data_IF_804502325379
#
_entry.id   IF_804502325379
#
_cell.length_a   1.000
_cell.length_b   1.000
_cell.length_c   1.000
_cell.angle_alpha   90.00
_cell.angle_beta   90.00
_cell.angle_gamma   90.00
#
_symmetry.space_group_name_H-M   'P 1'
#
loop_
_entity.id
_entity.type
_entity.pdbx_description
1 polymer ?
#
# COMPACT_ATOMS: atom_id res chain seq x y z
N UNK A 1 -54.20 16.02 102.02
CA UNK A 1 -53.03 16.19 100.57
C UNK A 1 -53.10 16.10 99.34
N UNK A 2 -54.15 15.11 99.11
CA UNK A 2 -55.06 15.15 97.66
C UNK A 2 -55.16 16.25 97.06
N UNK A 3 -55.97 17.50 97.73
CA UNK A 3 -55.89 18.58 97.17
C UNK A 3 -55.10 19.69 96.47
N UNK A 4 -53.67 19.53 97.13
CA UNK A 4 -52.49 19.99 97.16
C UNK A 4 -51.79 19.39 95.83
N UNK A 5 -52.11 18.39 95.53
CA UNK A 5 -51.83 17.16 94.50
C UNK A 5 -52.42 17.64 93.27
N UNK A 6 -53.67 17.58 93.44
CA UNK A 6 -54.63 18.43 92.32
C UNK A 6 -54.27 19.91 91.78
N UNK A 7 -54.11 20.65 92.85
CA UNK A 7 -53.42 22.03 92.26
C UNK A 7 -52.28 21.89 92.12
N UNK A 8 -50.85 21.74 91.88
CA UNK A 8 -50.15 21.47 91.53
C UNK A 8 -50.26 20.71 89.69
N UNK A 9 -51.12 19.93 89.96
CA UNK A 9 -51.10 19.56 88.30
C UNK A 9 -52.35 20.41 87.61
N UNK A 10 -53.18 20.77 88.03
CA UNK A 10 -53.56 22.30 87.42
C UNK A 10 -52.73 23.21 86.88
N UNK A 11 -51.82 23.48 88.04
CA UNK A 11 -51.27 24.51 87.66
C UNK A 11 -50.24 24.43 86.48
N UNK A 12 -49.68 22.54 86.51
CA UNK A 12 -48.65 22.09 85.35
C UNK A 12 -49.42 22.14 84.34
N UNK A 13 -51.09 21.67 84.00
CA UNK A 13 -51.65 22.01 83.04
C UNK A 13 -52.04 23.16 82.29
N UNK A 14 -52.25 24.00 83.37
CA UNK A 14 -52.33 25.61 82.81
C UNK A 14 -50.96 26.43 82.25
N UNK A 15 -50.05 25.77 82.96
CA UNK A 15 -48.89 26.42 82.05
C UNK A 15 -48.66 25.67 80.85
N UNK A 16 -48.58 24.29 80.92
CA UNK A 16 -48.42 23.79 79.55
C UNK A 16 -49.83 23.94 78.17
N UNK A 17 -50.88 24.32 78.60
CA UNK A 17 -51.62 24.90 77.91
C UNK A 17 -51.32 26.30 77.08
N UNK A 18 -50.84 26.95 78.11
CA UNK A 18 -50.05 28.47 77.88
C UNK A 18 -49.12 28.21 76.99
N UNK A 19 -47.93 27.24 77.48
CA UNK A 19 -46.82 26.72 76.60
C UNK A 19 -47.55 26.57 74.66
N UNK A 20 -48.39 25.92 75.00
CA UNK A 20 -48.96 25.53 73.48
C UNK A 20 -49.72 26.27 72.87
N UNK A 21 -50.27 26.94 73.52
CA UNK A 21 -50.90 28.07 72.99
C UNK A 21 -50.32 29.12 72.77
N UNK A 22 -49.41 30.01 72.84
CA UNK A 22 -48.82 30.92 73.10
C UNK A 22 -47.38 30.49 72.51
N UNK A 23 -46.88 29.63 72.59
CA UNK A 23 -45.29 29.35 71.93
C UNK A 23 -45.77 28.32 70.61
N UNK A 24 -45.94 27.05 71.07
CA UNK A 24 -46.42 26.19 70.01
C UNK A 24 -47.00 26.12 68.83
N UNK A 25 -48.45 26.54 68.75
CA UNK A 25 -49.33 26.97 67.74
C UNK A 25 -48.66 28.18 66.76
N UNK A 26 -48.33 29.19 67.14
CA UNK A 26 -47.74 30.33 66.36
C UNK A 26 -46.75 29.78 66.19
N UNK A 27 -45.81 28.76 66.59
CA UNK A 27 -44.59 28.38 65.74
C UNK A 27 -44.42 27.08 64.76
N UNK A 28 -45.54 26.64 65.12
CA UNK A 28 -46.31 25.74 64.15
C UNK A 28 -46.96 26.47 62.64
N UNK A 29 -47.81 27.15 63.09
CA UNK A 29 -47.93 28.04 62.12
C UNK A 29 -47.36 29.37 61.64
N UNK A 30 -46.18 29.85 61.85
CA UNK A 30 -45.52 30.07 60.99
C UNK A 30 -44.46 29.24 59.86
N UNK A 31 -43.98 27.88 60.58
CA UNK A 31 -43.29 27.09 59.88
C UNK A 31 -44.37 26.42 58.63
N UNK A 32 -45.83 26.44 58.37
CA UNK A 32 -46.46 26.12 57.73
C UNK A 32 -46.84 27.12 56.77
N UNK A 33 -46.75 28.22 56.84
CA UNK A 33 -46.48 29.53 56.46
C UNK A 33 -45.37 29.41 55.02
N UNK A 34 -44.07 29.43 56.04
CA UNK A 34 -43.06 29.12 55.55
C UNK A 34 -42.41 27.99 54.12
N UNK A 35 -43.39 26.66 54.91
CA UNK A 35 -43.20 26.05 53.47
C UNK A 35 -44.52 25.83 52.36
N UNK A 36 -45.60 26.79 52.73
CA UNK A 36 -46.35 26.85 51.94
C UNK A 36 -46.10 28.14 50.60
N UNK A 37 -45.44 29.23 51.29
CA UNK A 37 -44.07 30.06 50.72
C UNK A 37 -43.10 29.38 50.31
N UNK A 38 -42.62 28.35 50.69
CA UNK A 38 -41.65 27.43 49.76
C UNK A 38 -42.14 26.81 48.61
N UNK A 39 -43.19 26.02 48.62
CA UNK A 39 -43.93 24.94 47.49
C UNK A 39 -44.45 26.10 46.18
N UNK A 40 -45.01 27.07 46.42
CA UNK A 40 -45.20 28.16 45.74
C UNK A 40 -44.16 28.97 44.53
N UNK A 41 -42.68 28.97 45.48
CA UNK A 41 -41.48 29.19 45.08
C UNK A 41 -40.73 28.63 43.92
N UNK A 42 -41.22 27.08 44.41
CA UNK A 42 -41.03 26.13 43.69
C UNK A 42 -41.30 24.95 42.66
N UNK A 43 -42.14 25.40 42.72
CA UNK A 43 -43.30 24.81 41.57
C UNK A 43 -44.02 25.92 40.79
N UNK A 44 -44.68 26.00 39.69
CA UNK A 44 -45.39 26.61 39.00
C UNK A 44 -47.31 26.72 39.94
N UNK A 45 -47.75 27.66 39.45
CA UNK A 45 -49.07 27.66 40.39
C UNK A 45 -49.87 26.79 39.76
N UNK A 46 -49.92 26.37 38.16
CA UNK A 46 -50.98 25.88 37.49
C UNK A 46 -50.68 24.46 37.56
N UNK A 47 -49.27 23.96 37.83
CA UNK A 47 -48.61 22.94 38.02
C UNK A 47 -49.48 22.06 39.73
N UNK A 48 -49.16 22.93 40.57
CA UNK A 48 -49.74 22.63 41.67
C UNK A 48 -51.08 22.36 41.65
N UNK A 49 -52.47 23.31 41.14
CA UNK A 49 -53.19 23.15 41.24
C UNK A 49 -53.82 22.00 40.29
N UNK A 50 -53.07 21.89 39.23
CA UNK A 50 -53.94 20.71 38.42
C UNK A 50 -53.06 19.27 38.70
N UNK A 51 -52.21 18.90 39.38
CA UNK A 51 -51.38 18.39 39.39
C UNK A 51 -50.97 17.80 41.07
N UNK A 52 -50.23 18.71 41.75
CA UNK A 52 -49.53 18.26 42.64
C UNK A 52 -50.65 18.50 43.89
N UNK A 53 -51.25 18.98 44.09
CA UNK A 53 -52.58 18.95 45.30
C UNK A 53 -53.74 18.08 45.02
N UNK A 54 -54.02 17.66 44.07
CA UNK A 54 -55.34 16.35 43.50
C UNK A 54 -53.95 15.29 43.78
N UNK A 55 -52.93 14.86 43.71
CA UNK A 55 -51.72 14.09 44.00
C UNK A 55 -52.03 13.39 45.46
N UNK A 56 -51.71 14.92 45.71
CA UNK A 56 -51.11 14.56 47.47
C UNK A 56 -52.56 13.96 48.31
N UNK A 57 -53.97 15.19 47.58
CA UNK A 57 -54.45 14.46 48.28
C UNK A 57 -55.16 12.85 48.22
N UNK A 58 -55.00 12.38 47.23
CA UNK A 58 -55.08 10.81 46.88
C UNK A 58 -54.24 10.11 47.73
N UNK A 59 -53.05 10.69 47.93
CA UNK A 59 -52.07 9.62 48.50
C UNK A 59 -52.63 9.87 50.15
N UNK A 60 -52.88 10.76 50.53
CA UNK A 60 -53.27 11.28 51.79
C UNK A 60 -54.64 9.98 52.21
N UNK A 61 -55.59 10.14 51.34
CA UNK A 61 -56.33 8.89 51.12
C UNK A 61 -56.25 7.44 51.42
N UNK A 62 -54.93 7.06 50.92
CA UNK A 62 -54.87 5.93 51.19
C UNK A 62 -53.94 5.92 51.89
N UNK A 63 -53.16 6.30 52.44
CA UNK A 63 -52.50 6.37 53.70
C UNK A 63 -52.46 6.35 54.61
N UNK A 64 -53.98 7.25 55.04
CA UNK A 64 -54.56 7.38 56.25
C UNK A 64 -53.60 8.61 57.40
N UNK A 65 -52.44 8.95 56.79
CA UNK A 65 -51.41 10.17 57.54
C UNK A 65 -50.62 10.90 56.71
N UNK A 66 -50.36 11.77 56.84
CA UNK A 66 -49.22 12.57 56.48
C UNK A 66 -48.13 12.21 56.71
N UNK A 67 -47.55 11.59 57.99
CA UNK A 67 -46.39 11.00 58.29
C UNK A 67 -46.17 9.94 57.37
N UNK A 68 -47.27 8.93 56.74
CA UNK A 68 -46.78 7.47 56.03
C UNK A 68 -46.88 8.23 54.12
N UNK A 69 -47.30 9.21 53.99
CA UNK A 69 -46.66 9.96 52.77
C UNK A 69 -45.57 10.44 52.53
N UNK A 70 -45.50 11.51 53.54
CA UNK A 70 -43.99 11.78 53.96
C UNK A 70 -43.11 10.73 53.68
N UNK A 71 -42.84 9.73 54.85
CA UNK A 71 -41.95 8.62 54.73
C UNK A 71 -41.96 8.25 53.11
N UNK A 72 -42.85 7.51 52.72
CA UNK A 72 -43.16 6.86 51.16
C UNK A 72 -42.48 8.07 50.20
N UNK A 73 -42.63 8.89 49.72
CA UNK A 73 -41.87 9.71 49.30
C UNK A 73 -40.53 10.46 48.97
N UNK A 74 -40.30 10.48 50.58
CA UNK A 74 -39.04 11.38 50.69
C UNK A 74 -37.77 10.22 50.12
N UNK A 75 -37.46 9.27 50.45
CA UNK A 75 -36.98 8.39 49.93
C UNK A 75 -36.80 8.48 48.33
N UNK A 76 -38.29 8.15 47.96
CA UNK A 76 -37.82 8.15 46.47
C UNK A 76 -37.24 9.75 45.94
N UNK A 77 -37.71 10.96 46.42
CA UNK A 77 -37.43 11.94 45.63
C UNK A 77 -35.97 12.44 45.98
N UNK A 78 -35.20 12.00 47.23
CA UNK A 78 -34.08 11.92 47.56
C UNK A 78 -32.95 10.91 46.28
N UNK A 79 -33.83 9.58 45.93
CA UNK A 79 -33.05 8.69 45.27
C UNK A 79 -32.80 9.20 43.30
N UNK A 80 -34.38 10.15 43.22
CA UNK A 80 -34.48 10.98 42.05
C UNK A 80 -33.38 12.21 41.86
N UNK A 81 -33.63 12.94 43.41
CA UNK A 81 -32.10 13.59 43.13
C UNK A 81 -30.73 13.59 42.62
N UNK A 82 -30.26 12.27 43.71
CA UNK A 82 -29.17 12.02 43.69
C UNK A 82 -28.82 11.08 42.41
N UNK A 83 -29.65 10.31 41.19
CA UNK A 83 -29.78 10.07 40.22
C UNK A 83 -29.37 11.22 39.25
N UNK A 84 -30.67 12.35 39.17
CA UNK A 84 -30.33 13.89 38.33
C UNK A 84 -28.84 14.13 38.76
N UNK A 85 -28.39 14.38 39.62
CA UNK A 85 -27.21 14.84 39.63
C UNK A 85 -25.93 14.13 39.10
N UNK A 86 -26.09 12.74 39.25
CA UNK A 86 -25.37 12.07 39.06
C UNK A 86 -24.75 11.75 37.08
N UNK A 87 -26.54 12.11 36.55
CA UNK A 87 -26.63 12.12 35.40
C UNK A 87 -25.96 13.49 35.19
N UNK A 88 -26.14 14.92 35.69
CA UNK A 88 -25.57 16.30 35.58
C UNK A 88 -24.11 15.93 35.57
N UNK A 89 -23.28 15.45 36.21
CA UNK A 89 -21.89 15.30 36.86
C UNK A 89 -21.62 14.28 35.25
N UNK A 90 -21.75 13.32 34.86
CA UNK A 90 -21.87 12.48 34.04
C UNK A 90 -21.76 13.52 32.43
N UNK A 91 -22.58 14.43 32.18
CA UNK A 91 -22.52 15.40 31.24
C UNK A 91 -21.81 15.96 31.55
N UNK A 92 -21.52 17.05 32.29
CA UNK A 92 -20.46 17.76 32.72
C UNK A 92 -18.97 17.10 32.26
N UNK A 93 -18.71 16.24 32.96
CA UNK A 93 -17.42 15.83 32.27
C UNK A 93 -17.05 15.04 31.39
N UNK A 94 -18.46 14.81 30.47
CA UNK A 94 -18.50 14.57 28.73
C UNK A 94 -18.36 15.16 27.72
N UNK A 95 -18.53 16.79 28.76
CA UNK A 95 -18.49 18.39 27.69
C UNK A 95 -17.23 18.72 27.93
N UNK A 96 -16.60 18.23 29.46
CA UNK A 96 -15.45 18.80 29.73
C UNK A 96 -14.03 18.25 28.93
N UNK A 97 -14.01 16.73 28.55
CA UNK A 97 -13.84 15.75 27.87
C UNK A 97 -13.16 16.16 26.46
N UNK A 98 -15.05 16.43 25.67
CA UNK A 98 -15.07 17.06 24.58
C UNK A 98 -14.37 18.14 24.85
N UNK A 99 -14.48 19.59 25.33
CA UNK A 99 -13.83 21.03 24.83
C UNK A 99 -12.28 20.59 25.26
N UNK A 100 -11.39 19.84 26.40
CA UNK A 100 -10.31 19.20 26.00
C UNK A 100 -9.78 18.88 24.79
N UNK A 101 -10.47 17.88 24.68
CA UNK A 101 -10.10 17.14 23.31
C UNK A 101 -9.95 17.99 21.55
N UNK A 102 -11.12 18.80 21.97
CA UNK A 102 -11.13 19.31 20.81
C UNK A 102 -10.53 20.75 20.79
N UNK A 103 -10.29 21.76 21.93
CA UNK A 103 -9.64 22.90 21.94
C UNK A 103 -10.77 24.11 21.58
N UNK A 104 -12.41 23.85 22.58
CA UNK A 104 -13.31 24.71 22.74
C UNK A 104 -13.50 25.21 23.66
N UNK A 105 -14.33 26.15 23.56
CA UNK A 105 -14.43 27.60 24.49
C UNK A 105 -15.64 27.76 25.19
N UNK A 106 -16.94 26.22 25.26
CA UNK A 106 -17.68 26.59 25.51
C UNK A 106 -18.01 26.56 26.98
N UNK A 107 -19.26 26.74 27.78
CA UNK A 107 -19.50 27.13 28.90
C UNK A 107 -20.30 24.87 29.18
N UNK A 108 -19.01 24.59 30.00
CA UNK A 108 -19.46 23.03 30.71
C UNK A 108 -20.60 23.03 31.68
N UNK A 109 -20.94 24.08 32.04
CA UNK A 109 -22.27 24.13 33.12
C UNK A 109 -23.29 24.68 33.00
N UNK A 110 -23.37 24.78 31.29
CA UNK A 110 -24.98 25.71 30.91
C UNK A 110 -26.05 24.36 30.87
N UNK A 111 -27.02 25.05 30.73
CA UNK A 111 -28.68 24.25 31.37
C UNK A 111 -28.64 23.69 29.81
N UNK A 112 -28.37 24.46 29.11
CA UNK A 112 -28.83 24.00 27.51
C UNK A 112 -27.75 22.77 26.88
N UNK A 113 -28.23 22.72 25.61
CA UNK A 113 -27.64 21.52 24.34
C UNK A 113 -27.39 22.35 23.37
N UNK A 114 -27.08 23.46 23.34
CA UNK A 114 -28.07 24.35 21.57
C UNK A 114 -26.60 24.51 21.40
N UNK A 115 -25.58 24.72 21.78
CA UNK A 115 -23.71 25.02 21.34
C UNK A 115 -23.32 23.47 20.52
N UNK A 116 -23.55 22.37 21.02
CA UNK A 116 -23.25 21.12 20.82
C UNK A 116 -23.66 20.45 19.67
N UNK A 117 -25.32 20.84 19.54
CA UNK A 117 -26.32 20.59 18.99
C UNK A 117 -25.91 21.38 17.40
N UNK A 118 -26.08 22.59 17.43
CA UNK A 118 -25.29 23.34 16.42
C UNK A 118 -23.87 22.79 15.31
N UNK A 119 -23.11 21.90 16.67
CA UNK A 119 -21.94 21.77 16.03
C UNK A 119 -22.05 20.04 15.56
N UNK A 120 -23.09 19.55 15.96
CA UNK A 120 -23.16 18.00 15.61
C UNK A 120 -23.59 18.01 13.89
N UNK A 121 -25.12 19.49 13.85
CA UNK A 121 -25.59 19.36 12.64
C UNK A 121 -24.41 19.98 11.51
N UNK A 122 -23.88 20.57 11.92
CA UNK A 122 -22.51 21.18 11.13
C UNK A 122 -21.48 20.47 10.38
N UNK A 123 -21.16 19.53 11.59
CA UNK A 123 -20.61 18.00 11.34
C UNK A 123 -21.18 16.93 10.11
N UNK A 124 -22.43 16.53 10.55
CA UNK A 124 -23.09 15.38 9.99
C UNK A 124 -23.38 16.12 8.92
N UNK A 125 -24.49 17.79 8.41
CA UNK A 125 -25.12 18.28 7.52
C UNK A 125 -24.04 18.63 6.08
N UNK A 126 -22.84 19.00 6.67
CA UNK A 126 -22.39 19.54 5.93
C UNK A 126 -20.54 19.06 5.94
N UNK A 127 -19.99 19.41 7.02
CA UNK A 127 -18.36 18.66 6.93
C UNK A 127 -18.30 17.41 6.48
N UNK A 128 -18.45 16.31 7.22
CA UNK A 128 -18.55 14.93 6.79
C UNK A 128 -19.27 14.57 5.24
N UNK A 129 -20.36 15.37 4.54
CA UNK A 129 -20.56 15.04 3.29
C UNK A 129 -19.10 15.55 2.69
N UNK A 130 -19.04 16.89 2.49
CA UNK A 130 -17.70 17.39 2.14
C UNK A 130 -16.57 16.54 2.29
N UNK A 131 -15.72 16.32 3.80
CA UNK A 131 -14.65 15.47 3.70
C UNK A 131 -14.97 14.07 2.77
N UNK A 132 -16.26 13.63 2.92
CA UNK A 132 -16.45 12.34 1.75
C UNK A 132 -16.68 12.51 0.00
N UNK A 133 -16.34 13.94 0.16
CA UNK A 133 -16.49 14.40 -1.46
C UNK A 133 -15.25 14.49 -1.71
N UNK A 134 -14.52 14.67 -0.66
CA UNK A 134 -13.02 15.43 -1.03
C UNK A 134 -11.68 14.18 -1.14
N UNK A 135 -12.64 13.21 0.28
CA UNK A 135 -11.51 11.86 -0.13
C UNK A 135 -11.78 11.14 -1.19
N UNK A 136 -13.00 10.66 -2.06
CA UNK A 136 -13.79 10.49 -3.11
C UNK A 136 -12.76 10.92 -4.82
N UNK A 137 -12.92 12.60 -4.36
CA UNK A 137 -11.97 13.67 -5.44
C UNK A 137 -10.42 13.07 -5.22
N UNK A 138 -10.05 12.83 -3.94
CA UNK A 138 -8.18 12.36 -3.97
C UNK A 138 -8.15 11.22 -4.32
N UNK A 139 -9.20 10.08 -3.87
CA UNK A 139 -8.69 8.71 -4.58
C UNK A 139 -9.22 8.37 -6.31
N UNK A 140 -10.15 9.24 -6.51
CA UNK A 140 -9.89 9.30 -8.14
C UNK A 140 -8.67 9.85 -8.75
N UNK A 141 -8.40 11.09 -8.45
CA UNK A 141 -6.83 12.02 -8.56
C UNK A 141 -5.85 10.51 -8.90
N UNK A 142 -5.38 10.16 -7.38
CA UNK A 142 -4.53 9.50 -7.19
C UNK A 142 -4.75 8.11 -7.69
N UNK A 143 -5.62 7.86 -8.19
CA UNK A 143 -5.97 6.46 -9.36
C UNK A 143 -5.64 6.73 -10.90
N UNK A 144 -6.34 7.63 -10.85
CA UNK A 144 -5.83 8.65 -12.60
C UNK A 144 -4.49 8.90 -12.77
N UNK A 145 -3.47 9.53 -11.46
CA UNK A 145 -2.08 9.30 -11.55
C UNK A 145 -1.04 8.22 -11.71
N UNK A 146 -1.65 7.18 -10.77
CA UNK A 146 -1.24 6.01 -10.77
C UNK A 146 -1.46 4.79 -12.46
N UNK A 147 -2.47 5.38 -12.83
CA UNK A 147 -2.54 5.08 -14.02
C UNK A 147 -1.72 5.16 -14.63
N UNK A 148 -1.53 6.76 -15.01
CA UNK A 148 -0.82 7.19 -15.94
C UNK A 148 0.81 6.87 -15.95
N UNK A 149 1.30 6.66 -14.52
CA UNK A 149 2.88 6.57 -14.09
C UNK A 149 3.30 5.09 -14.25
N UNK A 150 2.19 4.26 -14.15
CA UNK A 150 2.05 2.72 -14.40
C UNK A 150 2.77 2.38 -15.46
N UNK A 151 1.57 2.68 -16.69
CA UNK A 151 1.34 2.87 -18.09
C UNK A 151 2.81 3.45 -18.89
N UNK A 152 2.77 4.44 -18.26
CA UNK A 152 3.99 5.14 -18.71
C UNK A 152 5.31 4.13 -18.46
N UNK A 153 5.50 3.88 -17.21
CA UNK A 153 6.87 3.21 -16.90
C UNK A 153 7.11 1.65 -17.72
N UNK A 154 5.78 1.22 -17.67
CA UNK A 154 5.67 -0.08 -18.46
C UNK A 154 6.17 0.36 -19.80
N UNK A 155 5.56 1.28 -20.70
CA UNK A 155 6.48 1.21 -21.62
C UNK A 155 7.51 2.03 -22.10
N UNK A 156 8.23 2.94 -20.92
CA UNK A 156 9.69 3.44 -21.33
C UNK A 156 10.26 1.67 -21.19
N UNK A 157 9.64 0.46 -20.41
CA UNK A 157 10.39 -0.76 -20.01
C UNK A 157 10.61 -1.35 -21.57
N UNK A 158 9.55 -1.70 -22.30
CA UNK A 158 9.26 -2.00 -23.23
C UNK A 158 10.25 -0.94 -24.59
N UNK A 159 10.11 -0.24 -24.70
CA UNK A 159 10.90 0.82 -25.56
C UNK A 159 12.01 0.77 -25.55
N UNK A 160 12.69 1.04 -24.43
CA UNK A 160 14.39 0.44 -23.64
C UNK A 160 14.68 -0.81 -24.34
N UNK A 161 13.33 -1.92 -23.69
CA UNK A 161 13.96 -3.34 -24.28
C UNK A 161 14.03 -3.17 -25.73
N UNK A 162 13.38 -2.53 -26.83
CA UNK A 162 13.05 -2.76 -28.00
C UNK A 162 14.64 -2.29 -28.31
N UNK A 163 15.15 -1.12 -28.13
CA UNK A 163 16.18 -0.36 -28.82
C UNK A 163 17.54 -1.26 -28.54
N UNK A 164 17.61 -2.40 -27.24
CA UNK A 164 18.81 -3.07 -27.01
C UNK A 164 18.60 -4.00 -27.32
N UNK A 165 17.29 -4.50 -28.14
CA UNK A 165 17.40 -5.93 -28.87
C UNK A 165 17.50 -5.34 -30.30
N UNK A 166 17.51 -4.15 -30.82
CA UNK A 166 17.72 -3.28 -32.17
C UNK A 166 19.09 -3.52 -32.33
N UNK A 167 20.15 -2.93 -31.28
CA UNK A 167 21.45 -2.73 -30.83
C UNK A 167 22.54 -3.78 -31.21
N UNK A 168 21.73 -4.97 -30.44
CA UNK A 168 22.30 -6.40 -30.32
C UNK A 168 21.89 -7.00 -31.70
N UNK A 169 21.16 -6.79 -33.00
CA UNK A 169 20.74 -6.98 -33.93
C UNK A 169 21.92 -6.65 -34.66
N UNK A 170 22.15 -5.50 -34.64
CA UNK A 170 22.79 -4.20 -35.06
C UNK A 170 24.69 -4.77 -35.15
N UNK A 171 24.97 -5.26 -33.93
CA UNK A 171 25.94 -5.79 -33.65
C UNK A 171 25.88 -7.60 -34.73
N UNK A 172 25.39 -8.35 -34.12
CA UNK A 172 24.90 -9.38 -34.71
C UNK A 172 25.21 -9.14 -36.48
N UNK A 173 24.22 -8.09 -36.90
CA UNK A 173 24.95 -8.14 -38.40
C UNK A 173 26.49 -8.43 -38.76
N UNK A 174 26.94 -7.71 -37.99
CA UNK A 174 28.59 -7.73 -39.09
C UNK A 174 29.14 -8.86 -38.51
N UNK A 175 28.70 -9.89 -37.56
CA UNK A 175 29.31 -11.47 -37.84
C UNK A 175 28.49 -12.27 -38.34
N UNK A 176 29.23 -13.70 -39.09
CA UNK A 176 29.10 -14.33 -39.65
C UNK A 176 29.27 -15.50 -38.90
N UNK A 177 28.61 -16.85 -38.60
CA UNK A 177 29.60 -17.88 -37.76
C UNK A 177 29.38 -18.83 -38.63
N UNK A 178 30.99 -19.11 -39.58
CA UNK A 178 30.37 -20.33 -40.57
C UNK A 178 29.51 -19.08 -41.69
N UNK A 179 28.46 -20.31 -42.00
CA UNK A 179 27.41 -19.82 -42.74
C UNK A 179 26.64 -19.67 -42.23
N UNK A 180 26.49 -19.53 -40.53
CA UNK A 180 25.08 -18.98 -39.93
C UNK A 180 24.80 -17.50 -39.66
N UNK A 181 24.18 -17.38 -39.99
CA UNK A 181 23.87 -15.42 -39.29
C UNK A 181 22.28 -15.54 -37.85
N UNK A 182 22.90 -15.14 -36.87
CA UNK A 182 21.86 -15.16 -36.15
C UNK A 182 21.16 -13.24 -35.77
N UNK A 183 19.66 -13.31 -35.39
CA UNK A 183 19.30 -12.22 -35.26
C UNK A 183 17.86 -12.79 -34.02
N UNK A 184 18.17 -11.76 -32.87
CA UNK A 184 17.05 -11.87 -32.14
C UNK A 184 15.79 -11.40 -32.14
N UNK A 185 14.71 -12.30 -32.24
CA UNK A 185 13.17 -12.08 -32.84
C UNK A 185 12.53 -12.00 -30.99
N UNK A 186 12.13 -10.80 -30.94
CA UNK A 186 10.74 -10.24 -30.10
C UNK A 186 9.43 -10.38 -30.55
N UNK A 187 8.27 -11.42 -29.99
CA UNK A 187 7.24 -11.37 -30.17
C UNK A 187 6.26 -11.15 -29.30
N UNK A 188 5.15 -10.40 -28.96
CA UNK A 188 4.17 -10.54 -28.37
C UNK A 188 3.62 -11.51 -27.52
N UNK A 189 3.50 -12.26 -26.51
CA UNK A 189 2.52 -13.31 -26.38
C UNK A 189 1.41 -13.22 -26.37
N UNK A 190 0.66 -14.51 -27.04
CA UNK A 190 -0.53 -14.86 -27.42
C UNK A 190 -1.59 -14.44 -26.28
N UNK A 191 -1.26 -14.41 -24.70
CA UNK A 191 -2.43 -14.55 -23.57
C UNK A 191 -1.88 -12.91 -23.63
N UNK A 192 -1.04 -12.05 -23.62
CA UNK A 192 -0.91 -10.53 -23.46
C UNK A 192 -1.27 -9.72 -24.40
N UNK A 193 -1.70 -10.16 -25.78
CA UNK A 193 -1.16 -9.39 -27.23
C UNK A 193 -2.28 -7.93 -26.97
N UNK A 194 -3.60 -8.42 -26.13
CA UNK A 194 -4.25 -6.98 -26.16
C UNK A 194 -3.64 -6.11 -25.56
N UNK A 195 -2.70 -6.58 -23.99
CA UNK A 195 -2.35 -5.10 -23.25
C UNK A 195 -1.10 -4.69 -23.80
N UNK A 196 -0.07 -5.82 -24.44
CA UNK A 196 0.97 -5.10 -25.44
C UNK A 196 0.65 -4.24 -26.41
N UNK A 197 -0.40 -4.72 -26.82
CA UNK A 197 -1.10 -3.62 -28.65
C UNK A 197 -0.94 -2.41 -27.99
N UNK A 198 -1.98 -2.26 -26.71
CA UNK A 198 -2.37 -0.33 -26.11
C UNK A 198 -1.12 0.06 -25.50
N UNK A 199 0.25 -1.08 -25.03
CA UNK A 199 1.24 -0.15 -24.37
C UNK A 199 2.17 0.46 -25.48
N UNK A 200 2.15 -0.74 -26.96
CA UNK A 200 3.09 0.57 -28.06
C UNK A 200 2.38 0.27 -29.25
N UNK A 201 0.78 0.99 -29.05
CA UNK A 201 -0.04 1.80 -29.84
C UNK A 201 0.98 2.81 -30.48
N UNK A 202 0.78 3.35 -31.92
CA UNK A 202 1.27 3.99 -32.67
C UNK A 202 0.86 6.01 -32.42
N UNK A 203 -0.36 5.61 -31.73
CA UNK A 203 -0.98 7.06 -31.28
C UNK A 203 0.23 7.76 -30.18
N UNK A 204 0.92 6.53 -29.53
CA UNK A 204 1.46 7.63 -28.41
C UNK A 204 3.53 7.85 -29.18
N UNK A 205 3.09 7.99 -30.34
CA UNK A 205 4.47 7.74 -31.26
C UNK A 205 4.25 9.24 -32.19
N UNK A 206 2.90 9.66 -32.54
CA UNK A 206 2.18 10.68 -32.60
C UNK A 206 1.85 11.58 -32.07
N UNK A 207 2.16 11.73 -30.67
CA UNK A 207 2.17 12.84 -30.01
C UNK A 207 1.27 12.77 -28.86
N UNK A 208 0.24 11.88 -28.74
CA UNK A 208 -0.48 11.78 -28.05
C UNK A 208 -0.10 11.11 -26.46
N UNK A 209 -0.05 11.46 -26.08
CA UNK A 209 0.08 10.93 -24.37
C UNK A 209 -0.93 10.07 -23.75
N UNK A 210 -0.56 8.64 -23.41
CA UNK A 210 -0.77 7.81 -22.66
C UNK A 210 -2.32 8.34 -22.00
N UNK A 211 -2.54 9.41 -21.39
CA UNK A 211 -3.22 10.10 -20.64
C UNK A 211 -3.99 11.13 -21.89
N UNK A 212 -4.36 11.19 -22.91
CA UNK A 212 -4.77 11.50 -23.64
C UNK A 212 -6.68 11.02 -23.67
N UNK A 213 -7.18 11.51 -23.41
CA UNK A 213 -8.88 11.13 -23.99
C UNK A 213 -8.72 9.69 -24.65
N UNK A 214 -8.66 10.19 -25.82
CA UNK A 214 -8.56 9.41 -27.45
C UNK A 214 -8.25 8.02 -26.88
N UNK A 215 -6.91 7.92 -26.28
CA UNK A 215 -5.91 7.18 -26.40
C UNK A 215 -6.93 6.09 -25.32
N UNK A 216 -7.43 6.30 -23.70
CA UNK A 216 -8.15 6.42 -22.95
C UNK A 216 -9.30 5.26 -23.49
N UNK A 217 -10.18 6.09 -24.64
CA UNK A 217 -11.44 5.58 -24.80
C UNK A 217 -11.14 4.72 -25.59
N UNK A 218 -10.43 4.59 -26.68
CA UNK A 218 -9.79 3.40 -27.65
C UNK A 218 -9.37 2.16 -26.96
N UNK A 219 -8.52 2.40 -25.67
CA UNK A 219 -8.27 0.85 -24.68
C UNK A 219 -8.91 0.71 -23.13
N UNK A 220 -10.22 1.26 -23.18
CA UNK A 220 -10.81 1.34 -22.10
C UNK A 220 -10.62 0.34 -21.69
N UNK A 221 -11.26 -0.79 -22.54
CA UNK A 221 -11.72 -2.41 -21.40
C UNK A 221 -9.65 -2.77 -21.11
N UNK A 222 -8.97 -2.68 -21.73
CA UNK A 222 -7.76 -3.20 -21.98
C UNK A 222 -6.77 -2.32 -20.44
N UNK A 223 -7.37 -1.09 -20.68
CA UNK A 223 -7.01 -0.50 -19.21
C UNK A 223 -7.66 -1.11 -17.77
N UNK A 224 -8.65 -1.52 -18.00
CA UNK A 224 -9.36 -1.75 -16.86
C UNK A 224 -9.30 -2.95 -16.37
N UNK A 225 -8.83 -3.81 -17.18
CA UNK A 225 -9.19 -5.41 -17.19
C UNK A 225 -7.65 -5.32 -16.07
N UNK A 226 -6.69 -4.50 -17.03
CA UNK A 226 -5.29 -4.61 -16.54
C UNK A 226 -5.57 -4.20 -14.98
N UNK A 227 -5.99 -3.36 -14.73
CA UNK A 227 -5.82 -2.37 -13.50
C UNK A 227 -6.66 -3.09 -12.21
N UNK A 228 -7.82 -4.09 -13.06
CA UNK A 228 -8.63 -4.59 -11.90
C UNK A 228 -7.67 -6.15 -11.41
N UNK A 229 -6.58 -6.52 -12.34
CA UNK A 229 -5.99 -7.31 -11.84
C UNK A 229 -4.92 -6.81 -10.84
N UNK A 230 -4.68 -5.52 -10.22
CA UNK A 230 -3.77 -5.17 -9.56
C UNK A 230 -4.34 -4.32 -8.47
N UNK A 231 -5.46 -3.93 -8.86
CA UNK A 231 -5.51 -2.91 -7.32
C UNK A 231 -7.01 -3.28 -7.20
N UNK A 232 -7.24 -4.60 -7.73
CA UNK A 232 -8.93 -5.68 -6.45
C UNK A 232 -8.19 -5.39 -5.47
N UNK A 233 -8.68 -4.66 -4.51
CA UNK A 233 -8.90 -4.24 -3.09
C UNK A 233 -9.70 -4.62 -2.18
N UNK A 234 -10.22 -5.40 -2.68
CA UNK A 234 -11.44 -5.32 -1.45
C UNK A 234 -11.24 -5.24 0.13
N UNK A 235 -11.73 -4.87 1.02
CA UNK A 235 -11.78 -4.33 2.24
C UNK A 235 -11.34 -6.05 3.01
N UNK A 236 -11.77 -7.27 2.28
CA UNK A 236 -11.76 -8.72 3.41
C UNK A 236 -11.16 -9.35 2.82
N UNK A 237 -10.38 -8.64 1.33
CA UNK A 237 -9.33 -10.18 0.82
C UNK A 237 -8.95 -11.52 2.53
N UNK A 238 -9.04 -12.45 2.05
CA UNK A 238 -8.56 -13.20 2.39
C UNK A 238 -6.91 -13.96 2.29
N UNK A 239 -6.20 -14.40 3.26
CA UNK A 239 -5.14 -14.40 2.96
C UNK A 239 -4.89 -14.88 1.45
N UNK A 240 -5.41 -15.71 0.81
CA UNK A 240 -4.92 -16.63 0.01
C UNK A 240 -5.16 -15.45 -1.29
N UNK A 241 -6.38 -14.62 -1.16
CA UNK A 241 -6.36 -13.50 -2.57
C UNK A 241 -5.63 -11.78 -2.17
N UNK A 242 -4.99 -12.00 -1.21
CA UNK A 242 -3.61 -11.35 -0.81
C UNK A 242 -2.65 -11.76 -1.54
N UNK A 243 -2.54 -12.98 -1.99
CA UNK A 243 -1.40 -13.56 -2.19
C UNK A 243 -1.57 -13.96 -3.83
N UNK A 244 -2.81 -14.00 -4.15
CA UNK A 244 -2.77 -13.77 -5.71
C UNK A 244 -2.85 -12.76 -6.31
N UNK A 245 -3.19 -11.60 -5.61
CA UNK A 245 -2.88 -10.14 -6.00
C UNK A 245 -1.40 -10.18 -5.98
N UNK A 246 -0.58 -10.35 -4.83
CA UNK A 246 0.83 -9.69 -5.10
C UNK A 246 1.20 -10.77 -6.33
N UNK A 247 1.02 -12.28 -6.90
CA UNK A 247 1.07 -12.49 -7.92
C UNK A 247 1.01 -11.81 -9.03
N UNK A 248 -0.02 -10.94 -9.25
CA UNK A 248 -0.41 -10.33 -10.53
C UNK A 248 0.19 -9.16 -10.34
N UNK A 249 -0.05 -8.76 -9.10
CA UNK A 249 1.23 -7.14 -9.49
C UNK A 249 2.92 -7.52 -9.52
N UNK A 250 2.77 -8.69 -9.48
CA UNK A 250 4.27 -9.30 -9.86
C UNK A 250 4.55 -9.47 -11.52
N UNK A 251 3.43 -10.12 -11.77
CA UNK A 251 3.15 -10.93 -13.36
C UNK A 251 2.60 -9.41 -14.39
N UNK A 252 1.42 -8.52 -14.13
CA UNK A 252 1.35 -7.46 -14.40
C UNK A 252 2.20 -6.07 -14.42
N UNK A 253 3.12 -5.67 -13.86
CA UNK A 253 4.15 -4.88 -14.19
C UNK A 253 5.14 -5.58 -14.47
N UNK A 254 5.94 -6.71 -15.12
CA UNK A 254 7.07 -7.15 -15.40
C UNK A 254 6.33 -6.81 -16.77
N UNK A 255 7.22 -6.13 -17.65
CA UNK A 255 7.40 -6.11 -18.93
C UNK A 255 7.68 -7.41 -19.75
N UNK A 256 8.75 -8.53 -18.63
CA UNK A 256 8.78 -9.87 -19.78
C UNK A 256 7.77 -10.55 -20.04
N UNK A 257 6.89 -10.36 -18.92
CA UNK A 257 5.73 -11.48 -19.00
C UNK A 257 4.88 -11.32 -20.28
N UNK A 258 4.77 -9.61 -20.82
CA UNK A 258 3.95 -9.49 -22.56
C UNK A 258 4.79 -10.27 -23.60
N UNK A 259 5.71 -10.11 -23.24
CA UNK A 259 6.92 -10.86 -24.82
C UNK A 259 7.61 -12.01 -24.57
N UNK A 260 7.95 -12.63 -25.99
CA UNK A 260 8.45 -14.20 -26.07
C UNK A 260 9.76 -13.63 -26.66
N UNK A 261 10.81 -14.07 -26.52
CA UNK A 261 12.29 -13.72 -27.23
C UNK A 261 12.33 -15.41 -27.53
N UNK A 262 13.15 -15.18 -29.17
CA UNK A 262 13.13 -15.79 -29.62
C UNK A 262 14.58 -15.86 -30.61
N UNK A 263 15.69 -16.76 -30.65
CA UNK A 263 16.99 -16.43 -31.36
C UNK A 263 16.75 -17.44 -33.07
N UNK A 264 16.51 -16.42 -34.10
CA UNK A 264 16.39 -16.69 -35.57
C UNK A 264 17.94 -17.49 -36.38
N UNK A 265 17.88 -18.10 -36.87
CA UNK A 265 19.04 -18.40 -37.78
C UNK A 265 18.75 -18.24 -39.39
N UNK A 266 19.48 -17.67 -39.86
CA UNK A 266 19.64 -17.50 -41.05
C UNK A 266 20.73 -18.53 -41.85
N UNK A 267 20.48 -19.57 -42.59
CA UNK A 267 21.46 -20.40 -43.34
C UNK A 267 22.25 -19.65 -44.64
N UNK A 268 23.20 -19.92 -45.62
CA UNK A 268 24.00 -19.57 -47.14
C UNK A 268 22.78 -19.14 -47.78
N UNK A 269 21.97 -20.25 -47.25
CA UNK A 269 20.14 -20.54 -48.69
C UNK A 269 19.32 -19.27 -48.26
N UNK A 270 19.74 -18.77 -47.05
CA UNK A 270 18.62 -17.44 -46.82
C UNK A 270 17.57 -18.47 -46.08
N UNK A 271 17.21 -19.51 -45.72
CA UNK A 271 16.51 -20.26 -44.64
C UNK A 271 16.27 -19.69 -43.55
N UNK A 272 15.34 -19.10 -42.68
CA UNK A 272 14.78 -18.52 -41.46
C UNK A 272 14.49 -19.71 -41.10
N UNK A 273 15.56 -20.33 -39.67
CA UNK A 273 14.81 -21.12 -38.68
C UNK A 273 14.75 -20.58 -36.87
N UNK A 274 13.82 -20.73 -36.68
CA UNK A 274 13.75 -20.16 -35.14
C UNK A 274 14.45 -21.66 -34.12
N UNK A 275 15.57 -21.20 -33.06
CA UNK A 275 16.28 -21.81 -32.56
C UNK A 275 15.27 -22.70 -31.74
N UNK A 276 14.30 -22.37 -31.14
CA UNK A 276 13.26 -22.62 -30.55
C UNK A 276 12.74 -24.05 -30.76
N UNK A 277 12.75 -23.92 -32.15
CA UNK A 277 12.27 -25.40 -32.92
C UNK A 277 13.12 -26.54 -33.55
N UNK A 278 14.82 -25.90 -33.22
CA UNK A 278 15.66 -26.41 -34.36
C UNK A 278 16.71 -27.06 -32.90
N UNK A 279 17.12 -26.51 -31.92
CA UNK A 279 17.81 -27.05 -30.63
C UNK A 279 17.73 -28.13 -30.36
N UNK A 280 16.96 -29.10 -30.66
CA UNK A 280 16.53 -30.99 -30.48
C UNK A 280 17.43 -31.50 -32.06
N UNK A 281 17.64 -30.87 -32.80
CA UNK A 281 18.04 -31.93 -34.22
C UNK A 281 19.42 -31.37 -34.25
N UNK A 282 19.53 -30.22 -34.27
CA UNK A 282 21.48 -30.01 -34.73
C UNK A 282 22.60 -30.78 -33.69
N UNK A 283 23.60 -30.93 -34.29
CA UNK A 283 24.85 -31.73 -33.65
C UNK A 283 25.13 -30.42 -32.65
N UNK A 284 26.35 -31.41 -31.83
CA UNK A 284 27.15 -30.40 -30.58
C UNK A 284 27.96 -29.25 -30.03
N UNK A 285 28.64 -28.89 -31.80
CA UNK A 285 29.32 -27.81 -32.09
C UNK A 285 28.29 -26.42 -32.58
N UNK A 286 26.80 -27.17 -33.71
CA UNK A 286 26.40 -25.86 -34.01
C UNK A 286 25.11 -25.54 -33.17
N UNK A 287 25.02 -26.02 -31.77
CA UNK A 287 24.29 -25.72 -30.91
C UNK A 287 24.54 -25.03 -29.76
N UNK A 288 26.29 -25.14 -29.74
CA UNK A 288 27.02 -24.33 -28.96
C UNK A 288 27.30 -22.49 -29.44
N UNK A 289 27.40 -22.23 -30.44
CA UNK A 289 27.09 -21.31 -31.34
C UNK A 289 26.15 -20.04 -30.72
N UNK A 290 24.41 -20.68 -30.57
CA UNK A 290 23.59 -19.91 -30.16
C UNK A 290 23.81 -19.85 -29.30
N UNK A 291 24.01 -20.80 -27.98
CA UNK A 291 24.46 -20.34 -26.99
C UNK A 291 25.31 -19.16 -26.49
N UNK A 292 26.10 -19.29 -26.73
CA UNK A 292 27.01 -18.30 -26.66
C UNK A 292 26.80 -16.68 -27.37
N UNK A 293 26.04 -16.90 -28.46
CA UNK A 293 25.31 -15.74 -28.53
C UNK A 293 24.11 -14.79 -27.79
N UNK A 294 23.83 -15.89 -27.33
CA UNK A 294 22.79 -15.52 -26.21
C UNK A 294 23.16 -15.19 -24.78
N UNK A 295 24.09 -16.10 -24.52
CA UNK A 295 24.80 -15.48 -22.99
C UNK A 295 25.83 -14.32 -23.13
N UNK A 296 26.22 -13.66 -24.31
CA UNK A 296 27.02 -12.29 -25.13
C UNK A 296 25.80 -11.22 -24.75
N UNK A 297 24.58 -11.82 -25.25
CA UNK A 297 23.81 -10.93 -25.04
C UNK A 297 23.23 -10.31 -23.86
N UNK A 298 22.56 -11.51 -23.38
CA UNK A 298 22.09 -11.25 -21.52
C UNK A 298 23.67 -10.65 -21.16
N UNK A 299 24.56 -10.67 -21.15
CA UNK A 299 25.22 -9.79 -20.26
C UNK A 299 25.84 -8.69 -20.78
N UNK A 300 25.55 -8.03 -21.99
CA UNK A 300 25.10 -6.97 -22.55
C UNK A 300 24.38 -6.02 -22.27
N UNK A 301 23.22 -6.89 -22.10
CA UNK A 301 21.76 -6.20 -20.92
C UNK A 301 21.93 -5.68 -19.33
N UNK A 302 22.53 -7.03 -19.00
CA UNK A 302 22.59 -6.78 -17.32
C UNK A 302 24.15 -6.03 -16.87
N UNK A 303 24.86 -5.89 -17.48
CA UNK A 303 26.11 -4.83 -17.78
C UNK A 303 25.69 -3.92 -17.94
N UNK A 304 24.05 -3.58 -18.53
CA UNK A 304 23.75 -1.93 -19.49
C UNK A 304 24.56 -1.28 -20.22
N UNK A 305 25.61 -2.05 -20.97
CA UNK A 305 26.94 -1.37 -21.55
C UNK A 305 26.85 -0.18 -22.19
N UNK A 306 25.51 -0.30 -22.65
CA UNK A 306 24.86 0.91 -23.70
C UNK A 306 24.26 2.13 -22.63
N UNK A 307 23.98 1.87 -21.38
CA UNK A 307 23.46 3.12 -20.36
C UNK A 307 24.50 4.27 -20.25
N UNK A 308 24.26 5.54 -20.32
CA UNK A 308 25.50 6.77 -19.97
C UNK A 308 25.13 7.29 -18.86
N UNK A 309 25.90 7.65 -18.76
CA UNK A 309 26.65 7.90 -17.43
C UNK A 309 26.73 7.09 -16.14
N UNK A 310 26.42 7.63 -14.68
CA UNK A 310 27.04 6.28 -14.24
C UNK A 310 26.27 5.19 -14.01
N UNK A 311 25.00 5.10 -14.61
CA UNK A 311 24.44 3.94 -14.30
C UNK A 311 24.44 2.61 -15.28
N UNK A 312 25.56 2.98 -16.79
CA UNK A 312 26.46 2.20 -17.13
C UNK A 312 27.61 1.86 -17.17
N UNK A 313 28.46 2.76 -16.01
CA UNK A 313 29.69 2.61 -15.48
C UNK A 313 29.57 1.26 -14.93
N UNK A 314 30.03 -0.28 -15.60
CA UNK A 314 30.12 -1.22 -14.89
C UNK A 314 30.84 -1.96 -15.08
N UNK A 315 31.18 -3.42 -14.61
CA UNK A 315 32.76 -4.30 -14.58
C UNK A 315 32.42 -4.50 -15.94
N UNK A 316 31.49 -4.94 -16.23
CA UNK A 316 31.85 -5.59 -18.22
C UNK A 316 32.38 -7.09 -17.46
N UNK A 317 32.41 -7.65 -16.69
CA UNK A 317 33.13 -8.91 -16.39
C UNK A 317 32.52 -10.59 -16.80
N UNK A 318 33.05 -10.90 -17.87
CA UNK A 318 32.92 -12.71 -18.25
C UNK A 318 33.64 -13.16 -17.97
N UNK A 319 33.22 -14.62 -17.31
CA UNK A 319 34.54 -15.61 -17.30
C UNK A 319 33.74 -17.33 -17.79
N UNK A 320 34.35 -17.49 -18.89
CA UNK A 320 34.04 -18.82 -19.30
C UNK A 320 35.21 -19.80 -18.85
N UNK A 321 35.08 -20.84 -18.36
CA UNK A 321 35.72 -21.88 -18.16
C UNK A 321 34.94 -22.80 -19.49
N UNK A 322 36.22 -23.70 -19.31
CA UNK A 322 36.38 -24.76 -21.18
C UNK A 322 35.84 -23.97 -21.77
N UNK A 323 36.48 -22.60 -22.29
CA UNK A 323 35.69 -22.05 -23.22
C UNK A 323 36.08 -22.36 -24.87
N UNK A 324 34.87 -22.47 -25.62
CA UNK A 324 35.45 -23.36 -27.42
C UNK A 324 35.04 -24.57 -27.45
N UNK A 325 35.36 -25.21 -26.21
CA UNK A 325 35.76 -26.88 -26.38
C UNK A 325 35.10 -27.21 -27.50
N UNK A 326 34.05 -26.96 -28.46
CA UNK A 326 33.11 -27.80 -29.08
C UNK A 326 33.06 -26.73 -30.28
N UNK A 327 33.68 -25.87 -30.92
CA UNK A 327 33.55 -25.01 -31.59
C UNK A 327 35.09 -25.01 -32.53
N UNK A 328 34.34 -24.97 -33.79
CA UNK A 328 35.64 -24.81 -35.32
C UNK A 328 36.42 -23.36 -34.79
N UNK A 329 37.25 -23.46 -35.24
CA UNK A 329 38.65 -22.17 -34.98
C UNK A 329 37.99 -20.45 -36.08
N UNK A 330 36.95 -20.77 -36.94
CA UNK A 330 36.46 -19.41 -37.24
C UNK A 330 35.79 -19.09 -36.65
N UNK A 331 34.32 -19.95 -35.95
CA UNK A 331 33.10 -19.74 -34.95
C UNK A 331 33.87 -19.17 -33.87
N UNK A 332 35.27 -19.60 -32.65
CA UNK A 332 36.10 -19.50 -32.01
C UNK A 332 36.28 -17.60 -32.02
N UNK A 333 36.96 -17.12 -33.11
CA UNK A 333 37.44 -16.10 -33.45
C UNK A 333 36.36 -15.10 -33.71
N UNK A 334 35.36 -15.65 -34.10
CA UNK A 334 34.11 -14.49 -34.33
C UNK A 334 33.10 -14.55 -33.10
N UNK A 335 33.36 -15.08 -32.18
CA UNK A 335 32.83 -14.94 -30.76
C UNK A 335 33.85 -14.36 -30.22
N UNK A 336 35.13 -14.42 -30.23
CA UNK A 336 35.78 -13.47 -29.04
C UNK A 336 35.31 -11.61 -29.93
N UNK A 337 35.78 -11.67 -31.17
CA UNK A 337 35.22 -10.79 -32.51
C UNK A 337 34.16 -10.05 -31.41
N UNK A 338 33.12 -10.48 -31.46
CA UNK A 338 31.54 -9.98 -30.79
C UNK A 338 31.97 -9.52 -29.60
N UNK A 339 32.65 -10.17 -28.75
CA UNK A 339 32.98 -10.21 -26.96
C UNK A 339 33.92 -8.95 -26.99
N UNK A 340 34.72 -8.62 -27.58
CA UNK A 340 35.18 -7.08 -27.96
C UNK A 340 34.33 -6.49 -28.21
N UNK A 341 33.71 -6.38 -29.56
CA UNK A 341 32.64 -5.26 -30.17
C UNK A 341 31.41 -4.67 -28.98
N UNK A 342 31.14 -5.57 -28.16
CA UNK A 342 30.21 -5.81 -26.86
C UNK A 342 30.73 -5.13 -25.78
N UNK A 343 31.86 -5.02 -25.79
CA UNK A 343 32.91 -3.67 -24.94
C UNK A 343 32.89 -4.73 -23.54
N UNK A 344 32.74 -6.37 -23.35
CA UNK A 344 33.02 -7.17 -22.27
C UNK A 344 34.59 -7.55 -22.39
N UNK A 345 34.61 -7.46 -20.59
CA UNK A 345 36.30 -7.88 -20.40
C UNK A 345 35.92 -9.58 -19.84
N UNK A 346 36.60 -10.66 -20.72
CA UNK A 346 36.09 -12.12 -20.46
C UNK A 346 37.64 -12.49 -19.80
N UNK A 347 37.36 -12.78 -19.59
CA UNK A 347 38.42 -14.38 -18.34
C UNK A 347 37.94 -15.85 -19.36
N UNK A 348 39.20 -16.57 -20.39
CA UNK A 348 38.93 -17.67 -20.71
C UNK A 348 39.99 -18.31 -20.34
N UNK A 349 39.36 -19.25 -19.69
CA UNK A 349 39.93 -20.77 -18.88
C UNK A 349 39.53 -21.89 -20.58
N UNK A 350 40.74 -22.03 -21.67
CA UNK A 350 40.47 -23.12 -22.51
C UNK A 350 41.05 -24.46 -22.70
N UNK A 351 41.30 -25.03 -23.16
CA UNK A 351 42.06 -26.58 -23.61
C UNK A 351 43.45 -25.93 -24.40
N UNK A 352 44.44 -26.67 -24.25
CA UNK A 352 45.54 -26.11 -24.57
C UNK A 352 45.18 -26.04 -26.52
N UNK A 353 44.61 -27.18 -27.29
CA UNK A 353 44.00 -27.14 -28.52
C UNK A 353 43.60 -25.84 -29.20
N UNK A 354 43.65 -24.84 -28.00
CA UNK A 354 42.31 -24.25 -28.67
C UNK A 354 43.09 -22.51 -28.58
N UNK A 355 44.39 -23.10 -28.11
CA UNK A 355 45.25 -21.93 -28.04
C UNK A 355 45.76 -21.21 -29.42
N UNK A 356 45.90 -21.92 -30.31
CA UNK A 356 45.92 -21.40 -31.73
C UNK A 356 45.02 -20.53 -32.17
N UNK A 357 43.92 -20.15 -31.80
CA UNK A 357 42.80 -19.82 -32.25
C UNK A 357 42.34 -18.60 -31.44
N UNK A 358 42.37 -18.77 -29.95
CA UNK A 358 42.47 -17.67 -28.53
C UNK A 358 43.35 -16.27 -29.09
N UNK A 359 44.41 -16.96 -28.65
CA UNK A 359 45.99 -16.42 -28.34
C UNK A 359 46.40 -15.08 -29.15
N UNK A 360 45.93 -15.33 -30.25
CA UNK A 360 46.16 -13.73 -31.13
C UNK A 360 45.27 -12.93 -30.76
N UNK A 361 43.91 -13.36 -30.61
CA UNK A 361 42.64 -12.27 -30.23
C UNK A 361 42.28 -11.93 -28.82
N UNK A 362 43.52 -12.54 -27.67
CA UNK A 362 42.96 -11.58 -26.15
C UNK A 362 44.42 -11.05 -26.01
N UNK A 363 44.17 -9.98 -25.00
CA UNK A 363 45.17 -9.20 -24.85
C UNK A 363 46.22 -9.59 -23.86
N UNK A 364 46.27 -10.77 -22.92
CA UNK A 364 47.17 -11.28 -22.36
C UNK A 364 46.80 -12.80 -22.26
N UNK A 365 47.65 -13.79 -22.25
CA UNK A 365 48.09 -15.18 -22.26
C UNK A 365 48.14 -15.44 -21.05
N UNK A 366 47.91 -16.62 -20.33
CA UNK A 366 48.67 -17.17 -19.09
C UNK A 366 48.47 -18.89 -19.33
N UNK A 367 49.22 -19.65 -18.99
CA UNK A 367 49.57 -20.85 -19.13
C UNK A 367 49.72 -21.75 -17.81
N UNK A 368 48.94 -22.51 -17.59
CA UNK A 368 49.04 -23.41 -16.38
C UNK A 368 49.68 -24.57 -16.35
N UNK A 369 51.03 -24.26 -15.89
CA UNK A 369 52.26 -25.48 -15.71
C UNK A 369 52.19 -26.30 -14.60
N UNK A 370 51.14 -27.20 -14.93
CA UNK A 370 52.04 -28.49 -13.08
C UNK A 370 53.13 -29.44 -13.37
N UNK A 371 53.69 -29.30 -12.11
CA UNK A 371 55.24 -29.69 -12.28
C UNK A 371 55.17 -30.95 -10.76
N UNK A 372 54.38 -32.01 -10.69
CA UNK A 372 54.11 -33.05 -10.17
C UNK A 372 52.93 -32.50 -9.24
N UNK A 373 53.11 -31.88 -7.99
CA UNK A 373 52.07 -31.39 -6.83
C UNK A 373 52.02 -30.11 -6.50
N UNK A 374 52.63 -29.19 -7.61
CA UNK A 374 52.86 -27.62 -7.86
C UNK A 374 52.09 -27.15 -9.23
N UNK A 375 51.48 -26.46 -8.71
CA UNK A 375 51.10 -25.47 -10.03
C UNK A 375 51.64 -24.09 -10.45
N UNK A 376 52.22 -23.96 -11.37
CA UNK A 376 52.85 -22.64 -11.62
C UNK A 376 51.88 -22.09 -12.73
N UNK A 377 52.25 -20.52 -13.06
CA UNK A 377 51.25 -19.99 -14.25
C UNK A 377 52.29 -18.89 -15.04
N UNK A 378 52.41 -19.22 -15.85
CA UNK A 378 53.75 -17.89 -17.00
C UNK A 378 52.87 -17.60 -17.57
N UNK A 379 53.22 -16.25 -17.94
CA UNK A 379 51.98 -15.88 -19.30
C UNK A 379 53.23 -15.73 -20.09
N UNK A 380 52.89 -15.56 -21.29
CA UNK A 380 53.04 -16.20 -22.75
C UNK A 380 52.53 -14.93 -23.74
N UNK A 381 53.36 -14.37 -24.72
CA UNK A 381 52.65 -13.15 -25.68
C UNK A 381 52.79 -14.29 -26.98
N UNK A 382 51.73 -14.30 -27.87
CA UNK A 382 50.96 -15.17 -28.64
C UNK A 382 52.01 -14.54 -30.25
N UNK A 383 52.32 -13.38 -29.89
CA UNK A 383 52.84 -12.26 -31.18
C UNK A 383 54.35 -13.00 -31.17
N UNK A 384 54.73 -13.71 -30.21
CA UNK A 384 56.19 -14.06 -30.34
C UNK A 384 56.66 -15.76 -30.49
N UNK A 385 55.55 -15.95 -30.64
CA UNK A 385 55.27 -17.98 -30.76
C UNK A 385 55.74 -18.15 -32.24
N UNK A 386 54.79 -16.84 -33.36
CA UNK A 386 55.41 -16.96 -35.10
C UNK A 386 56.82 -17.27 -35.14
N UNK A 387 57.49 -16.18 -34.13
CA UNK A 387 58.77 -16.85 -34.28
C UNK A 387 60.05 -17.57 -34.49
N UNK A 388 59.55 -18.48 -33.35
CA UNK A 388 59.56 -19.95 -33.32
C UNK A 388 59.85 -20.88 -34.58
N UNK A 389 58.85 -21.00 -35.50
CA UNK A 389 58.95 -21.49 -36.47
C UNK A 389 59.49 -21.77 -37.92
N UNK A 390 60.31 -20.63 -38.12
CA UNK A 390 61.46 -20.64 -38.68
C UNK A 390 62.78 -20.71 -38.52
N UNK A 391 62.80 -21.75 -37.58
CA UNK A 391 64.49 -21.43 -37.06
C UNK A 391 64.36 -22.72 -36.16
N UNK A 392 64.17 -23.62 -36.86
CA UNK A 392 64.26 -25.49 -36.28
C UNK A 392 64.51 -26.39 -37.53
#
# INVERSE_FOLDING_TARGET
EQERSLGKDIARLETRTEIIVNERIPAADSQAENLSKGIKESFLQEWIEQQGEPRFLKELKARNSAEDVYSAFYSQVARTRSQMQKKRDDLVKTRADYIRDYRMSYDINAEDNTPYEKELSQFKDVKLPDYKKQIQDAREKAYEQFRDDFLAKLKSNIDTLNIQIEELNGALKEFSFGSDRYRFVTKPKPEYRRYYDMITDNMLLEGYNINSQVFRDKHRDAIDELFRHITDVASELSADARAELEKNIKRFTDYRTYLSFDLEVTDEGGQQQRLSKTLRKKSGGETQTPFYVSVLASFAQLYRVRQRGEAGNTVRMIVFDEAFSKMDSERIRESIRLLRRLGLQAILSAPTEKIGDIAPLVDRNLCVIRNGDASLVKAFDSKKLGDLDHGL
#
